data_IF_543034154742
#
_entry.id   IF_543034154742
#
_cell.length_a   1.000
_cell.length_b   1.000
_cell.length_c   1.000
_cell.angle_alpha   90.00
_cell.angle_beta   90.00
_cell.angle_gamma   90.00
#
_symmetry.space_group_name_H-M   'P 1'
#
loop_
_entity.id
_entity.type
_entity.pdbx_description
1 polymer ?
#
# COMPACT_ATOMS: atom_id res chain seq x y z
N UNK A 1 -32.45 -46.28 -44.15
CA UNK A 1 -32.47 -46.01 -43.45
C UNK A 1 -30.89 -45.55 -42.54
N UNK A 2 -30.54 -44.06 -42.87
CA UNK A 2 -29.43 -43.60 -42.87
C UNK A 2 -29.02 -42.94 -41.61
N UNK A 3 -28.84 -43.73 -40.30
CA UNK A 3 -28.59 -42.90 -38.90
C UNK A 3 -27.36 -41.98 -38.81
N UNK A 4 -27.66 -40.62 -38.43
CA UNK A 4 -26.99 -39.63 -38.74
C UNK A 4 -26.47 -39.76 -36.89
N UNK A 5 -24.93 -39.97 -37.07
CA UNK A 5 -24.20 -40.03 -35.63
C UNK A 5 -23.95 -38.55 -35.39
N UNK A 6 -24.05 -37.71 -34.61
CA UNK A 6 -23.75 -36.52 -34.45
C UNK A 6 -23.23 -36.77 -33.08
N UNK A 7 -21.86 -36.54 -33.38
CA UNK A 7 -20.69 -36.71 -32.54
C UNK A 7 -20.87 -34.85 -31.39
N UNK A 8 -21.17 -35.14 -30.04
CA UNK A 8 -21.21 -33.50 -29.57
C UNK A 8 -19.65 -33.69 -28.88
N UNK A 9 -18.87 -32.78 -29.30
CA UNK A 9 -17.61 -32.37 -28.64
C UNK A 9 -18.00 -31.69 -27.53
N UNK A 10 -17.27 -32.08 -25.91
CA UNK A 10 -17.38 -31.46 -24.68
C UNK A 10 -16.36 -29.76 -25.10
N UNK A 11 -17.38 -28.93 -25.21
CA UNK A 11 -16.47 -27.67 -24.79
C UNK A 11 -15.74 -27.12 -24.02
N UNK A 12 -14.43 -27.88 -23.24
CA UNK A 12 -14.09 -27.48 -22.22
C UNK A 12 -13.16 -26.31 -22.67
N UNK A 13 -14.31 -25.18 -22.18
CA UNK A 13 -13.93 -23.89 -21.78
C UNK A 13 -13.48 -23.93 -20.23
N UNK A 14 -12.50 -24.22 -19.58
CA UNK A 14 -11.71 -23.60 -18.50
C UNK A 14 -11.59 -21.82 -18.79
N UNK A 15 -12.19 -21.09 -18.63
CA UNK A 15 -11.73 -19.89 -18.11
C UNK A 15 -11.30 -19.87 -16.76
N UNK A 16 -9.53 -19.60 -17.22
CA UNK A 16 -8.49 -19.60 -16.15
C UNK A 16 -8.99 -18.06 -16.09
N UNK A 17 -9.14 -17.95 -14.54
CA UNK A 17 -9.65 -16.12 -14.50
C UNK A 17 -8.08 -15.54 -15.09
N UNK A 18 -7.84 -14.33 -15.31
CA UNK A 18 -6.90 -13.74 -15.48
C UNK A 18 -6.44 -13.12 -14.32
N UNK A 19 -5.09 -13.68 -14.01
CA UNK A 19 -4.23 -13.68 -12.62
C UNK A 19 -4.15 -12.21 -12.56
N UNK A 20 -4.57 -11.74 -11.36
CA UNK A 20 -3.52 -10.04 -11.00
C UNK A 20 -2.30 -10.34 -11.12
N UNK A 21 -1.73 -8.68 -11.64
CA UNK A 21 -0.03 -8.97 -11.72
C UNK A 21 -0.07 -7.88 -11.21
N UNK A 22 0.71 -7.70 -10.06
CA UNK A 22 1.10 -6.27 -9.73
C UNK A 22 2.58 -6.14 -9.07
N UNK A 23 3.10 -4.70 -10.45
CA UNK A 23 4.06 -4.31 -10.30
C UNK A 23 4.46 -3.55 -9.01
N UNK A 24 5.71 -4.17 -8.27
CA UNK A 24 5.93 -3.15 -7.60
C UNK A 24 7.70 -2.83 -7.52
N UNK A 25 8.04 -1.46 -6.55
CA UNK A 25 9.53 -1.16 -6.54
C UNK A 25 9.72 -1.89 -5.34
N UNK A 26 11.53 -1.48 -4.92
CA UNK A 26 12.43 -2.10 -3.36
C UNK A 26 11.14 -1.55 -2.27
N UNK A 27 10.77 -2.78 -1.68
CA UNK A 27 10.14 -2.92 -0.87
C UNK A 27 10.41 -2.32 0.88
N UNK A 28 12.19 -2.15 0.61
CA UNK A 28 12.49 -1.26 1.47
C UNK A 28 12.14 0.16 1.46
N UNK A 29 11.97 0.34 0.16
CA UNK A 29 12.25 2.05 -0.03
C UNK A 29 10.82 2.52 -0.33
N UNK A 30 9.94 1.90 -1.00
CA UNK A 30 8.68 2.23 -1.67
C UNK A 30 7.49 2.38 -0.79
N UNK A 31 7.34 3.21 -0.31
CA UNK A 31 5.80 3.49 0.07
C UNK A 31 4.79 3.51 -0.73
N UNK A 32 5.25 3.65 -1.78
CA UNK A 32 3.31 3.35 -2.77
C UNK A 32 3.19 2.00 -2.84
N UNK A 33 4.28 1.14 -3.21
CA UNK A 33 4.24 -0.25 -3.59
C UNK A 33 4.02 -0.74 -1.69
N UNK A 34 4.19 0.03 -0.93
CA UNK A 34 3.62 -0.77 0.32
C UNK A 34 1.93 -0.51 0.09
N UNK A 35 1.79 0.30 -0.31
CA UNK A 35 0.51 0.39 -0.40
C UNK A 35 -0.53 -0.56 -0.62
N UNK A 36 -0.24 -0.17 -2.39
CA UNK A 36 -0.40 -1.18 -3.54
C UNK A 36 -0.68 -3.10 -3.04
N UNK A 37 0.38 -3.39 -2.41
CA UNK A 37 1.04 -4.11 -2.02
C UNK A 37 -0.17 -5.05 -0.72
N UNK A 38 0.10 -3.78 0.08
CA UNK A 38 -1.16 -4.08 1.18
C UNK A 38 -2.84 -4.31 0.89
N UNK A 39 -3.07 -3.53 -0.24
CA UNK A 39 -4.30 -3.40 -0.39
C UNK A 39 -4.57 -4.43 -1.58
N UNK A 40 -3.78 -5.25 -2.56
CA UNK A 40 -3.90 -6.81 -2.90
C UNK A 40 -3.95 -8.00 -1.88
N UNK A 41 -3.30 -7.74 -0.78
CA UNK A 41 -3.60 -8.66 0.59
C UNK A 41 -5.04 -8.64 1.32
N UNK A 42 -5.00 -7.42 0.93
CA UNK A 42 -6.70 -7.34 1.47
C UNK A 42 -7.46 -7.80 0.79
N UNK A 43 -7.59 -7.72 -0.12
CA UNK A 43 -8.75 -8.19 -1.18
C UNK A 43 -8.93 -9.30 -1.48
N UNK A 44 -8.19 -10.55 -0.79
CA UNK A 44 -7.98 -12.34 -0.93
C UNK A 44 -7.95 -12.40 -2.24
N UNK A 45 -7.68 -11.78 -3.45
CA UNK A 45 -7.75 -12.19 -4.50
C UNK A 45 -6.29 -12.40 -5.19
N UNK A 46 -6.07 -13.75 -5.97
CA UNK A 46 -4.78 -14.18 -5.75
C UNK A 46 -4.34 -13.31 -6.83
N UNK A 47 -2.93 -12.95 -7.06
CA UNK A 47 -1.96 -12.28 -7.88
C UNK A 47 -0.36 -12.35 -7.67
N UNK A 48 -0.30 -12.45 -9.01
CA UNK A 48 1.69 -12.17 -9.17
C UNK A 48 2.50 -11.19 -8.50
N UNK A 49 3.05 -11.25 -8.09
CA UNK A 49 3.95 -10.20 -7.62
C UNK A 49 5.17 -10.39 -8.48
N UNK A 50 5.59 -8.85 -8.71
CA UNK A 50 6.58 -8.54 -9.74
C UNK A 50 7.13 -7.41 -9.21
N UNK A 51 8.73 -7.47 -8.47
CA UNK A 51 8.93 -6.12 -7.83
C UNK A 51 10.76 -6.39 -8.99
N UNK A 52 10.71 -4.64 -8.82
CA UNK A 52 11.62 -4.25 -10.13
C UNK A 52 12.32 -3.18 -9.36
N UNK A 53 13.66 -3.40 -9.07
CA UNK A 53 14.61 -2.73 -8.71
C UNK A 53 14.64 -1.15 -9.33
N UNK A 54 14.37 -0.40 -8.42
CA UNK A 54 14.12 1.48 -8.65
C UNK A 54 15.03 1.62 -8.84
N UNK A 55 15.67 2.25 -9.76
CA UNK A 55 17.17 3.70 -10.00
C UNK A 55 17.79 2.80 -10.21
N UNK A 56 18.04 1.51 -10.59
CA UNK A 56 19.16 0.94 -10.91
C UNK A 56 19.97 1.37 -12.63
N UNK A 57 20.53 0.28 -13.10
CA UNK A 57 21.15 1.14 -14.39
C UNK A 57 19.98 0.80 -15.81
N UNK A 58 19.25 -0.08 -15.47
CA UNK A 58 17.95 -0.13 -16.49
C UNK A 58 16.77 0.32 -16.19
N UNK A 59 16.65 1.41 -14.79
CA UNK A 59 15.53 1.39 -14.59
C UNK A 59 15.19 2.56 -15.81
N UNK A 60 15.69 3.28 -16.28
CA UNK A 60 14.85 4.36 -17.11
C UNK A 60 14.47 3.39 -18.68
N UNK A 61 15.15 2.60 -18.98
CA UNK A 61 14.61 1.95 -19.79
C UNK A 61 13.66 1.05 -19.86
N UNK A 62 13.40 0.39 -18.77
CA UNK A 62 12.26 -0.40 -18.04
C UNK A 62 10.90 0.79 -17.99
N UNK A 63 10.92 1.89 -17.75
CA UNK A 63 10.21 2.78 -17.17
C UNK A 63 9.21 3.29 -18.02
N UNK A 64 10.01 3.24 -19.85
CA UNK A 64 9.33 3.31 -20.38
C UNK A 64 9.24 1.85 -21.65
N UNK A 65 8.90 0.82 -20.92
CA UNK A 65 8.02 -0.30 -21.29
C UNK A 65 6.54 -0.27 -20.68
N UNK A 66 6.18 -0.74 -21.67
CA UNK A 66 5.02 -1.29 -22.40
C UNK A 66 4.18 -1.52 -21.07
N UNK A 67 4.98 -2.39 -19.66
CA UNK A 67 4.32 -2.53 -18.66
C UNK A 67 4.33 -1.38 -18.19
N UNK A 68 5.15 -0.33 -18.13
CA UNK A 68 4.69 1.25 -17.08
C UNK A 68 4.20 2.22 -18.09
N UNK A 69 4.30 1.94 -19.35
CA UNK A 69 3.63 3.17 -19.76
C UNK A 69 2.77 3.92 -19.45
N UNK A 70 1.57 2.95 -19.38
CA UNK A 70 0.19 3.88 -18.51
C UNK A 70 0.38 4.38 -17.12
N UNK A 71 1.65 4.18 -16.57
CA UNK A 71 2.02 4.71 -14.91
C UNK A 71 2.64 5.78 -15.38
N UNK A 72 3.22 6.26 -16.64
CA UNK A 72 3.94 7.52 -16.66
C UNK A 72 5.65 6.71 -15.94
N UNK A 73 5.53 5.33 -16.14
CA UNK A 73 6.67 4.68 -15.35
C UNK A 73 6.69 4.85 -13.47
N UNK A 74 5.61 4.78 -13.29
CA UNK A 74 5.80 4.86 -11.89
C UNK A 74 5.51 3.74 -11.05
N UNK A 75 5.37 3.37 -9.67
CA UNK A 75 5.03 1.88 -9.40
C UNK A 75 3.75 2.37 -7.60
N UNK A 76 2.94 1.68 -7.82
CA UNK A 76 2.75 0.37 -8.39
C UNK A 76 1.91 0.28 -9.32
N UNK A 77 1.80 -0.73 -10.00
CA UNK A 77 1.04 -0.94 -11.16
C UNK A 77 -0.06 -2.44 -11.10
N UNK A 78 -1.34 -2.46 -11.24
CA UNK A 78 -2.08 -3.15 -11.30
C UNK A 78 -2.59 -3.65 -12.56
N UNK A 79 -2.09 -4.74 -13.07
CA UNK A 79 -2.76 -5.00 -14.19
C UNK A 79 -3.67 -6.33 -14.27
N UNK A 80 -5.16 -6.59 -14.31
CA UNK A 80 -5.95 -7.59 -14.79
C UNK A 80 -6.16 -8.28 -15.81
N UNK A 81 -5.48 -9.21 -15.92
CA UNK A 81 -5.37 -9.56 -17.25
C UNK A 81 -4.61 -8.60 -18.19
N UNK A 82 -4.69 -8.78 -19.69
CA UNK A 82 -3.44 -7.76 -21.05
C UNK A 82 -4.47 -6.45 -21.45
N UNK A 83 -5.53 -6.77 -20.47
CA UNK A 83 -6.70 -5.61 -21.29
C UNK A 83 -6.51 -4.21 -20.07
N UNK A 84 -6.72 -4.26 -18.72
CA UNK A 84 -7.05 -3.74 -17.76
C UNK A 84 -5.63 -3.40 -16.88
N UNK A 85 -5.58 -2.08 -16.91
CA UNK A 85 -4.16 -1.57 -16.12
C UNK A 85 -4.88 -0.35 -15.16
N UNK A 86 -4.46 -0.52 -14.00
CA UNK A 86 -4.90 0.49 -12.85
C UNK A 86 -3.12 0.91 -12.48
N UNK A 87 -2.92 2.00 -12.01
CA UNK A 87 -2.25 2.68 -11.18
C UNK A 87 -2.37 4.08 -10.80
N UNK A 88 -1.78 4.09 -9.90
CA UNK A 88 -1.89 5.17 -8.32
C UNK A 88 -2.03 4.06 -7.11
N UNK A 89 -1.83 3.89 -6.29
CA UNK A 89 -2.36 3.38 -5.07
C UNK A 89 -3.45 3.52 -4.51
N UNK A 90 -3.96 4.91 -4.60
CA UNK A 90 -5.34 5.05 -3.92
C UNK A 90 -6.37 4.31 -5.43
N UNK A 91 -6.26 4.52 -6.49
CA UNK A 91 -6.98 3.77 -7.87
C UNK A 91 -7.14 2.69 -7.27
N UNK A 92 -6.01 1.59 -6.84
CA UNK A 92 -5.52 0.21 -6.60
C UNK A 92 -6.49 -0.05 -5.86
N UNK A 93 -6.48 0.50 -4.56
CA UNK A 93 -7.51 0.02 -3.73
C UNK A 93 -8.66 0.25 -3.90
N UNK A 94 -9.34 1.31 -4.64
CA UNK A 94 -10.64 1.45 -4.93
C UNK A 94 -11.02 0.44 -6.28
N UNK A 95 -10.55 -0.01 -6.97
CA UNK A 95 -10.52 -1.00 -8.04
C UNK A 95 -10.09 -2.49 -7.38
N UNK A 96 -9.67 -2.61 -6.43
CA UNK A 96 -9.80 -4.10 -5.61
C UNK A 96 -10.70 -4.14 -4.50
N UNK A 97 -11.10 -3.34 -4.32
CA UNK A 97 -12.34 -2.73 -3.12
C UNK A 97 -13.79 -3.63 -4.26
N UNK A 98 -13.54 -2.87 -5.34
CA UNK A 98 -14.68 -3.17 -6.35
C UNK A 98 -15.30 -4.91 -6.43
N UNK A 99 -13.48 -5.10 -7.39
CA UNK A 99 -13.33 -6.75 -7.84
C UNK A 99 -13.52 -7.55 -6.45
N UNK A 100 -13.09 -7.43 -5.08
CA UNK A 100 -13.68 -8.35 -4.12
C UNK A 100 -14.81 -7.96 -3.62
N UNK A 101 -15.32 -7.63 -4.16
CA UNK A 101 -16.67 -7.29 -3.24
C UNK A 101 -17.11 -6.31 -3.03
N UNK A 102 -16.77 -5.00 -2.73
CA UNK A 102 -16.64 -4.03 -2.10
C UNK A 102 -17.11 -3.67 -0.18
N UNK A 103 -16.54 -4.57 0.32
CA UNK A 103 -17.18 -4.30 1.80
C UNK A 103 -16.10 -4.77 2.44
N UNK A 104 -14.47 -5.00 2.30
CA UNK A 104 -13.65 -5.19 3.17
C UNK A 104 -12.50 -4.24 3.25
N UNK A 105 -12.58 -2.95 2.49
CA UNK A 105 -11.95 -1.36 2.70
C UNK A 105 -12.17 -0.54 2.96
N UNK A 106 -13.48 -0.25 3.08
CA UNK A 106 -13.75 0.87 4.00
C UNK A 106 -15.36 0.40 4.40
N UNK A 107 -15.41 1.42 6.11
CA UNK A 107 -16.53 0.76 6.79
C UNK A 107 -18.11 0.97 6.24
N UNK A 108 -18.89 -0.06 7.34
CA UNK A 108 -19.85 0.01 6.50
C UNK A 108 -20.70 0.93 6.73
N UNK A 109 -20.74 2.07 8.02
CA UNK A 109 -21.13 3.04 8.54
C UNK A 109 -21.20 3.97 7.35
N UNK A 110 -21.81 5.09 7.10
CA UNK A 110 -21.85 5.91 6.06
C UNK A 110 -20.75 7.15 6.28
N UNK A 111 -20.85 7.41 7.74
CA UNK A 111 -20.22 8.26 8.21
C UNK A 111 -18.89 8.07 8.39
N UNK A 112 -18.46 6.80 8.89
CA UNK A 112 -17.44 6.44 9.20
C UNK A 112 -16.43 6.13 7.74
N UNK A 113 -17.36 5.78 6.72
CA UNK A 113 -16.71 5.49 5.45
C UNK A 113 -16.38 7.15 4.95
N UNK A 114 -17.40 8.06 5.55
CA UNK A 114 -16.71 9.11 4.55
C UNK A 114 -15.58 9.84 5.15
N UNK A 115 -15.55 9.88 6.45
CA UNK A 115 -14.07 10.10 7.25
C UNK A 115 -12.74 9.35 6.73
N UNK A 116 -12.84 8.03 6.69
CA UNK A 116 -12.36 6.95 6.21
C UNK A 116 -11.76 7.50 4.42
N UNK A 117 -12.57 8.17 3.59
CA UNK A 117 -11.96 8.14 2.30
C UNK A 117 -11.17 10.00 2.11
N UNK A 118 -11.74 10.54 3.44
CA UNK A 118 -11.11 11.96 3.93
C UNK A 118 -9.83 11.67 3.47
N UNK A 119 -9.80 10.94 4.96
CA UNK A 119 -8.19 10.48 5.16
C UNK A 119 -7.49 9.54 4.57
N UNK A 120 -7.63 9.08 3.58
CA UNK A 120 -7.18 8.59 2.71
C UNK A 120 -6.39 9.41 1.66
N UNK A 121 -7.36 9.97 0.83
CA UNK A 121 -7.42 11.41 -0.15
C UNK A 121 -5.64 12.39 0.94
N UNK A 122 -6.64 12.54 1.70
CA UNK A 122 -5.09 13.51 2.72
C UNK A 122 -3.90 13.09 2.75
N UNK A 123 -3.93 11.79 3.26
CA UNK A 123 -3.00 11.34 3.37
C UNK A 123 -1.95 10.68 1.99
N UNK A 124 -2.80 10.70 0.75
CA UNK A 124 -2.19 10.67 -0.56
C UNK A 124 -1.48 11.71 -0.77
N UNK A 125 -2.38 12.95 -0.93
CA UNK A 125 -2.04 14.20 -1.47
C UNK A 125 -1.39 14.95 -0.82
N UNK A 126 -1.64 14.96 0.62
CA UNK A 126 -0.62 15.95 1.50
C UNK A 126 0.58 15.34 1.96
N UNK A 127 0.87 15.88 3.24
CA UNK A 127 2.09 15.38 4.44
C UNK A 127 3.79 15.24 3.83
N UNK A 128 4.10 16.61 2.75
CA UNK A 128 4.71 16.51 1.28
C UNK A 128 6.23 16.87 2.39
N UNK A 129 6.02 17.65 3.28
CA UNK A 129 7.27 17.69 4.24
C UNK A 129 7.93 16.49 4.78
N UNK A 130 6.81 15.39 5.96
CA UNK A 130 7.20 14.54 6.46
C UNK A 130 7.48 13.26 5.40
N UNK A 131 6.85 13.55 3.98
CA UNK A 131 7.16 12.93 3.00
C UNK A 131 8.69 12.94 2.39
N UNK A 132 9.40 14.07 2.26
CA UNK A 132 10.67 14.19 1.42
C UNK A 132 11.74 13.95 2.32
N UNK A 133 11.26 14.47 3.63
CA UNK A 133 12.66 14.21 4.80
C UNK A 133 12.31 13.38 5.94
N UNK A 134 12.03 12.80 5.75
CA UNK A 134 11.62 11.16 6.14
C UNK A 134 11.48 10.01 5.32
N UNK A 135 12.04 9.99 4.15
CA UNK A 135 11.87 8.58 3.38
C UNK A 135 11.73 7.56 4.07
N UNK A 136 10.69 6.37 3.31
CA UNK A 136 10.45 5.06 3.93
C UNK A 136 11.92 4.14 3.85
N UNK A 137 12.21 3.68 5.06
CA UNK A 137 13.27 2.51 4.85
C UNK A 137 13.20 2.12 5.87
N UNK A 138 12.38 0.37 5.28
CA UNK A 138 12.37 -0.45 6.71
C UNK A 138 13.21 -1.15 7.44
N UNK A 139 14.45 -0.78 6.72
CA UNK A 139 15.19 -1.59 7.65
C UNK A 139 16.52 -1.31 8.21
N UNK A 140 16.01 0.00 8.57
CA UNK A 140 16.81 1.22 9.59
C UNK A 140 16.24 1.40 10.75
N UNK A 141 16.50 1.38 11.72
CA UNK A 141 16.22 2.79 12.92
C UNK A 141 17.52 3.82 13.48
N UNK A 142 16.93 5.16 13.50
CA UNK A 142 17.78 6.37 13.30
C UNK A 142 17.94 6.64 14.75
N UNK A 143 18.81 7.23 15.12
CA UNK A 143 18.66 7.93 17.07
C UNK A 143 17.52 9.07 16.32
N UNK A 144 17.01 9.14 17.65
CA UNK A 144 16.02 10.51 17.65
C UNK A 144 16.00 11.44 17.16
N UNK A 145 15.83 12.24 16.48
CA UNK A 145 15.99 13.36 15.93
C UNK A 145 14.48 14.68 15.99
N UNK A 146 14.92 16.20 16.63
CA UNK A 146 13.63 16.67 16.43
C UNK A 146 13.29 17.05 14.75
N UNK A 147 12.21 16.98 14.54
CA UNK A 147 11.65 17.56 13.88
C UNK A 147 11.51 18.44 13.33
N UNK A 148 12.00 19.29 12.17
CA UNK A 148 11.40 20.96 11.76
C UNK A 148 10.07 21.41 12.10
N UNK A 149 9.56 22.39 11.71
CA UNK A 149 8.21 22.86 12.64
C UNK A 149 7.09 22.58 11.14
N UNK A 150 7.74 22.39 9.98
CA UNK A 150 6.85 21.33 8.79
C UNK A 150 6.73 19.99 9.25
N UNK A 151 7.38 19.56 9.14
CA UNK A 151 7.11 18.13 9.99
C UNK A 151 6.35 17.62 11.39
N UNK A 152 6.68 18.54 12.14
CA UNK A 152 5.65 18.59 13.31
C UNK A 152 4.32 18.83 13.42
N UNK A 153 4.31 19.75 12.29
CA UNK A 153 2.63 20.40 11.55
C UNK A 153 2.16 19.27 10.78
N UNK A 154 2.86 18.23 10.31
CA UNK A 154 2.46 16.70 9.11
C UNK A 154 1.74 15.78 10.59
N UNK A 155 2.75 15.47 11.54
CA UNK A 155 2.59 15.22 12.46
C UNK A 155 1.32 15.36 13.66
N UNK A 156 1.62 16.08 13.92
CA UNK A 156 0.63 16.98 14.67
C UNK A 156 -0.87 16.45 14.34
N UNK A 157 -0.77 16.79 12.13
CA UNK A 157 -2.23 16.78 12.38
C UNK A 157 -2.45 15.18 11.74
N UNK A 158 -1.67 14.31 11.69
CA UNK A 158 -1.84 13.08 11.51
C UNK A 158 -2.37 12.20 12.73
N UNK A 159 -1.49 12.81 13.56
CA UNK A 159 -1.99 12.12 14.98
C UNK A 159 -3.48 12.74 15.77
N UNK A 160 -3.85 14.01 15.31
CA UNK A 160 -5.43 14.82 15.24
C UNK A 160 -6.14 13.77 14.48
N UNK A 161 -5.85 13.07 13.35
CA UNK A 161 -6.49 12.48 12.35
C UNK A 161 -6.80 11.04 13.21
N UNK A 162 -5.79 10.39 13.89
CA UNK A 162 -5.71 8.95 14.38
C UNK A 162 -6.87 9.10 15.49
N UNK A 163 -6.39 10.17 16.07
CA UNK A 163 -7.45 10.13 17.56
C UNK A 163 -9.12 10.98 17.32
N UNK A 164 -9.33 11.57 16.19
CA UNK A 164 -10.60 11.64 16.01
C UNK A 164 -10.82 10.12 15.25
N UNK A 165 -10.64 9.07 14.21
CA UNK A 165 -10.91 8.13 14.09
C UNK A 165 -11.48 7.21 14.74
N UNK A 166 -10.22 6.81 15.95
CA UNK A 166 -10.71 6.35 17.22
C UNK A 166 -11.33 6.98 17.72
N UNK A 167 -11.68 7.77 18.46
CA UNK A 167 -12.45 8.30 19.16
C UNK A 167 -13.89 8.29 19.07
N UNK A 168 -13.93 8.29 17.65
CA UNK A 168 -15.52 8.51 16.68
C UNK A 168 -16.09 6.39 16.01
N UNK A 169 -15.13 5.94 15.96
CA UNK A 169 -15.12 4.56 15.09
C UNK A 169 -14.37 3.46 15.26
N UNK A 170 -13.54 3.36 16.34
CA UNK A 170 -12.52 2.79 16.50
C UNK A 170 -12.59 1.53 17.34
N UNK A 171 -14.30 1.55 17.95
CA UNK A 171 -14.97 1.00 18.28
C UNK A 171 -15.25 -0.53 17.78
N UNK A 172 -14.67 -1.59 18.58
CA UNK A 172 -14.79 -3.11 18.04
C UNK A 172 -13.71 -3.95 17.50
N UNK A 173 -12.33 -3.21 17.24
CA UNK A 173 -10.99 -3.90 16.61
C UNK A 173 -10.11 -2.29 17.49
N UNK A 174 -8.49 -2.97 16.83
CA UNK A 174 -7.45 -2.65 16.94
C UNK A 174 -7.14 -1.31 16.06
N UNK A 175 -7.69 -1.10 14.94
CA UNK A 175 -7.60 -0.24 13.67
C UNK A 175 -8.34 1.06 13.85
N UNK A 176 -7.93 1.91 12.63
CA UNK A 176 -8.40 3.13 13.32
C UNK A 176 -9.83 3.02 13.23
N UNK A 177 -10.28 2.18 12.14
CA UNK A 177 -11.66 2.28 12.27
C UNK A 177 -12.66 0.77 12.69
N UNK A 178 -11.82 0.06 13.49
CA UNK A 178 -11.79 -1.15 14.01
C UNK A 178 -11.66 -2.05 13.20
N UNK A 179 -11.69 -2.97 11.94
CA UNK A 179 -11.09 -3.69 11.07
C UNK A 179 -10.00 -3.04 10.59
N UNK A 180 -8.92 -3.77 10.38
CA UNK A 180 -7.77 -3.53 9.16
C UNK A 180 -8.44 -3.14 7.81
N UNK A 181 -8.58 -1.90 7.16
CA UNK A 181 -8.65 -1.30 6.22
C UNK A 181 -8.09 -0.73 5.23
N UNK A 182 -8.71 0.35 4.27
CA UNK A 182 -7.86 1.26 3.41
C UNK A 182 -6.98 2.21 4.16
N UNK A 183 -7.84 3.08 4.92
CA UNK A 183 -6.94 4.23 6.42
C UNK A 183 -5.60 3.62 6.81
N UNK A 184 -5.33 2.25 7.03
CA UNK A 184 -4.45 1.77 7.72
C UNK A 184 -3.25 1.39 7.06
N UNK A 185 -3.84 0.99 5.81
CA UNK A 185 -3.05 1.00 4.11
C UNK A 185 -2.26 1.99 3.95
N UNK A 186 -2.98 3.05 3.82
CA UNK A 186 -2.58 4.99 3.32
C UNK A 186 -1.64 5.14 4.46
N UNK A 187 -1.94 4.84 5.78
CA UNK A 187 -0.72 5.27 6.60
C UNK A 187 -0.41 4.49 6.87
N UNK A 188 0.20 3.06 6.81
CA UNK A 188 0.94 2.21 6.86
C UNK A 188 2.68 2.57 6.90
N UNK A 189 2.82 3.20 5.62
CA UNK A 189 4.36 4.03 5.47
C UNK A 189 4.83 5.31 6.37
N UNK A 190 3.57 5.70 7.23
CA UNK A 190 3.83 6.82 8.12
C UNK A 190 4.13 6.12 9.26
N UNK A 191 3.71 4.83 9.57
CA UNK A 191 4.01 4.21 10.47
C UNK A 191 5.29 3.60 11.10
N UNK A 192 5.95 2.98 9.82
CA UNK A 192 7.38 2.60 9.07
C UNK A 192 8.38 4.16 10.00
N UNK A 193 8.00 5.24 9.31
CA UNK A 193 8.58 6.30 9.09
C UNK A 193 8.65 6.74 10.68
N UNK A 194 7.51 6.68 11.37
CA UNK A 194 8.23 7.33 12.72
C UNK A 194 8.98 6.18 13.38
N UNK A 195 9.04 4.83 13.02
CA UNK A 195 9.81 4.29 14.07
C UNK A 195 11.60 4.20 13.31
N UNK A 196 11.43 4.46 11.93
CA UNK A 196 12.49 4.43 11.48
C UNK A 196 13.54 5.57 11.94
N UNK A 197 12.93 6.69 12.08
CA UNK A 197 13.20 8.07 12.62
C UNK A 197 13.32 8.33 13.72
N UNK A 198 12.35 7.53 14.42
CA UNK A 198 12.33 7.43 16.00
C UNK A 198 11.65 9.00 16.42
N UNK A 199 10.82 9.56 16.00
CA UNK A 199 10.20 10.88 15.41
C UNK A 199 9.27 10.80 16.81
N UNK A 200 8.76 12.22 17.60
CA UNK A 200 7.80 12.50 18.37
C UNK A 200 6.45 11.59 18.39
N UNK A 201 6.02 11.07 19.09
CA UNK A 201 5.11 9.79 18.80
C UNK A 201 3.83 9.58 20.36
N UNK A 202 3.31 10.48 20.00
CA UNK A 202 1.92 10.16 21.43
C UNK A 202 2.16 8.54 22.03
N UNK A 203 1.51 8.51 23.29
CA UNK A 203 1.38 7.18 23.48
C UNK A 203 0.31 6.39 22.60
N UNK A 204 -1.10 7.18 22.33
CA UNK A 204 -2.00 6.65 22.07
C UNK A 204 -1.76 5.78 20.16
N UNK A 205 -1.15 6.94 20.08
CA UNK A 205 -0.62 6.72 18.59
C UNK A 205 0.42 5.58 18.08
N UNK A 206 1.51 5.48 19.03
CA UNK A 206 2.45 4.50 19.31
C UNK A 206 1.94 2.82 19.41
N UNK A 207 0.17 3.24 20.03
CA UNK A 207 0.03 1.61 20.66
C UNK A 207 -0.74 1.47 19.23
N UNK A 208 -0.93 2.03 18.01
CA UNK A 208 -2.14 2.22 17.23
C UNK A 208 -0.66 1.40 15.86
N UNK A 209 0.27 2.43 16.10
CA UNK A 209 2.01 1.67 15.02
C UNK A 209 2.19 0.56 15.62
N UNK A 210 2.33 0.14 16.54
CA UNK A 210 2.63 -1.31 17.16
C UNK A 210 1.88 -2.16 16.91
N UNK A 211 0.35 -1.93 16.85
CA UNK A 211 -0.99 -3.08 16.36
C UNK A 211 -0.42 -2.98 14.68
N UNK A 212 -0.30 -1.87 13.90
CA UNK A 212 -0.15 -2.18 12.40
C UNK A 212 1.23 -2.40 12.24
N UNK A 213 1.98 -1.96 12.53
CA UNK A 213 3.68 -3.27 12.31
C UNK A 213 3.33 -4.73 12.65
N UNK A 214 2.43 -4.93 13.89
CA UNK A 214 2.54 -6.29 14.09
C UNK A 214 1.51 -6.93 13.28
N UNK A 215 0.17 -6.00 12.39
CA UNK A 215 -0.15 -7.41 11.41
C UNK A 215 0.51 -8.09 10.20
N UNK A 216 -0.12 -9.38 10.23
CA UNK A 216 1.10 -10.68 9.83
C UNK A 216 1.90 -10.15 8.04
N UNK A 217 0.73 -9.19 7.68
CA UNK A 217 1.27 -8.97 6.41
C UNK A 217 2.42 -7.60 6.13
N UNK A 218 2.55 -6.91 7.29
CA UNK A 218 3.25 -5.05 7.58
C UNK A 218 4.48 -6.46 7.96
N UNK A 219 4.89 -7.17 8.54
CA UNK A 219 5.64 -9.04 9.13
C UNK A 219 6.12 -8.72 7.35
N UNK A 220 5.43 -9.59 6.89
CA UNK A 220 6.00 -10.71 5.54
C UNK A 220 6.55 -9.42 4.66
N UNK A 221 6.08 -7.99 4.54
CA UNK A 221 6.68 -6.96 3.88
C UNK A 221 8.17 -6.77 4.46
N UNK A 222 8.23 -6.50 5.78
CA UNK A 222 9.44 -6.00 6.66
C UNK A 222 10.79 -6.96 6.08
N UNK A 223 10.10 -8.61 6.40
CA UNK A 223 11.23 -9.39 6.42
C UNK A 223 11.32 -9.89 5.13
N UNK A 224 10.68 -9.38 3.91
CA UNK A 224 11.21 -9.62 2.64
C UNK A 224 12.14 -8.37 1.96
N UNK A 225 11.79 -7.34 2.68
CA UNK A 225 12.55 -6.13 2.44
C UNK A 225 13.90 -6.17 3.26
N UNK A 226 14.07 -7.03 3.99
CA UNK A 226 15.35 -7.36 4.96
C UNK A 226 16.10 -8.34 3.89
N UNK A 227 15.60 -9.14 2.45
CA UNK A 227 15.92 -9.89 1.90
C UNK A 227 16.44 -9.25 0.65
N UNK A 228 15.99 -7.87 0.42
CA UNK A 228 16.39 -7.34 -0.95
C UNK A 228 17.87 -6.78 -0.51
N UNK A 229 18.58 -6.90 -2.02
CA UNK A 229 20.20 -6.95 -2.03
C UNK A 229 19.91 -5.57 -2.21
N UNK A 230 19.26 -4.93 -2.88
CA UNK A 230 19.15 -3.35 -3.23
C UNK A 230 19.41 -2.26 -2.68
N UNK A 231 20.34 -1.51 -2.43
CA UNK A 231 20.70 -0.43 -1.47
C UNK A 231 20.48 0.71 -2.62
N UNK A 232 19.51 1.97 -1.92
CA UNK A 232 19.96 3.08 -2.68
C UNK A 232 20.14 4.01 -1.69
N UNK A 233 21.49 4.78 -1.96
CA UNK A 233 22.15 5.19 -0.96
C UNK A 233 21.47 6.50 -0.52
N UNK A 234 20.68 6.89 -1.68
CA UNK A 234 19.84 8.39 -1.02
C UNK A 234 18.72 8.40 0.10
N UNK A 235 18.16 7.16 0.66
CA UNK A 235 17.67 6.55 1.66
C UNK A 235 17.91 6.07 2.64
N UNK A 236 19.88 5.76 2.75
CA UNK A 236 20.49 4.86 3.58
C UNK A 236 21.01 6.15 4.80
N UNK A 237 20.31 7.51 4.62
CA UNK A 237 20.95 8.72 5.29
C UNK A 237 19.49 9.29 6.23
N UNK A 238 20.32 9.24 7.45
CA UNK A 238 19.38 10.00 8.07
C UNK A 238 19.19 11.67 7.92
N UNK A 239 18.21 12.07 7.86
CA UNK A 239 18.00 13.75 7.49
C UNK A 239 18.46 14.62 8.69
N UNK A 240 19.73 14.97 8.47
CA UNK A 240 20.58 15.98 8.77
C UNK A 240 19.64 17.49 9.34
#
# INVERSE_FOLDING_TARGET
MAGSNRSTRPSAHGTTRPMLKLIIGNKAYSSWSLRGWLAAKLSGLPFEEVVVPLYDADWDKRREGDEFAPSSGKVPILWDGDDIVVWDSLAIVEYLNEKSGGDKFWPADPAARAMARSMAAEMHSGFAPLRRKHSMNVRQVYDPTQPDADVAADLSRIYELWAQARARFGHGGDYLFGDFGAVDIMFAPVATRIVTYSLPCPRFAMGYIITLLQHPWMQDWIAAAQEEEWVLEQYEQPVT
#
